data_IF_822105164473
#
_entry.id   IF_822105164473
#
_cell.length_a   1.000
_cell.length_b   1.000
_cell.length_c   1.000
_cell.angle_alpha   90.00
_cell.angle_beta   90.00
_cell.angle_gamma   90.00
#
_symmetry.space_group_name_H-M   'P 1'
#
loop_
_entity.id
_entity.type
_entity.pdbx_description
1 polymer ?
#
# COMPACT_ATOMS: atom_id res chain seq x y z
N UNK A 1 -23.06 32.88 9.50
CA UNK A 1 -22.84 31.47 8.19
C UNK A 1 -21.88 31.87 7.58
N UNK A 2 -20.87 31.16 6.87
CA UNK A 2 -20.57 29.30 7.56
C UNK A 2 -18.84 29.58 7.31
N UNK A 3 -18.05 29.81 8.43
CA UNK A 3 -16.94 29.16 8.64
C UNK A 3 -15.96 28.69 7.32
N UNK A 4 -15.62 29.06 6.10
CA UNK A 4 -14.69 27.82 5.03
C UNK A 4 -13.34 27.82 6.72
N UNK A 5 -13.61 26.42 6.48
CA UNK A 5 -12.94 25.36 7.19
C UNK A 5 -11.56 25.07 6.77
N UNK A 6 -10.43 26.25 6.99
CA UNK A 6 -9.62 25.64 5.84
C UNK A 6 -8.63 24.41 6.38
N UNK A 7 -9.53 23.12 6.37
CA UNK A 7 -8.15 21.84 6.82
C UNK A 7 -6.93 21.98 6.28
N UNK A 8 -5.86 22.27 6.99
CA UNK A 8 -4.50 22.31 6.77
C UNK A 8 -3.92 21.06 6.76
N UNK A 9 -3.58 20.98 5.56
CA UNK A 9 -3.36 19.25 5.00
C UNK A 9 -2.09 19.41 5.75
N UNK A 10 -2.14 18.27 6.99
CA UNK A 10 -1.25 17.60 7.11
C UNK A 10 -0.25 17.47 6.50
N UNK A 11 1.12 17.82 6.60
CA UNK A 11 2.46 17.33 5.56
C UNK A 11 2.39 15.71 6.16
N UNK A 12 1.68 15.28 5.01
CA UNK A 12 2.01 13.49 5.34
C UNK A 12 3.39 13.08 4.69
N UNK A 13 3.64 12.09 6.07
CA UNK A 13 5.31 11.80 5.74
C UNK A 13 5.08 10.50 5.22
N UNK A 14 5.80 9.98 3.93
CA UNK A 14 5.76 9.22 3.23
C UNK A 14 7.37 9.20 2.83
N UNK A 15 7.96 7.55 3.42
CA UNK A 15 9.07 7.26 3.83
C UNK A 15 8.75 5.92 2.62
N UNK A 16 9.69 5.87 1.71
CA UNK A 16 9.84 4.50 0.80
C UNK A 16 10.56 3.57 1.12
N UNK A 17 10.71 2.42 2.17
CA UNK A 17 11.97 1.68 2.34
C UNK A 17 12.25 0.53 1.33
N UNK A 18 13.24 -0.39 1.04
CA UNK A 18 13.74 -1.19 0.58
C UNK A 18 13.76 -2.50 1.43
N UNK A 19 13.09 -3.13 1.68
CA UNK A 19 13.08 -4.50 1.88
C UNK A 19 14.08 -5.36 1.48
N UNK A 20 14.92 -6.13 1.97
CA UNK A 20 16.35 -6.73 1.08
C UNK A 20 14.79 -7.91 0.87
N UNK A 21 14.91 -8.18 -0.28
CA UNK A 21 14.25 -9.15 -1.20
C UNK A 21 12.73 -8.88 -1.05
N UNK A 22 12.05 -7.55 -0.91
CA UNK A 22 10.59 -7.26 -0.73
C UNK A 22 9.74 -7.87 0.06
N UNK A 23 8.56 -7.78 0.33
CA UNK A 23 7.11 -9.07 0.96
C UNK A 23 7.32 -10.08 0.23
N UNK A 24 7.48 -11.14 0.66
CA UNK A 24 7.07 -12.07 -0.03
C UNK A 24 5.72 -12.47 -0.66
N UNK A 25 4.70 -12.06 0.43
CA UNK A 25 3.69 -11.81 -0.67
C UNK A 25 3.13 -11.18 -1.48
N UNK A 26 3.40 -9.62 -1.36
CA UNK A 26 3.59 -8.75 -2.78
C UNK A 26 4.69 -9.04 -3.65
N UNK A 27 5.60 -9.63 -3.69
CA UNK A 27 6.53 -10.27 -4.38
C UNK A 27 5.54 -11.42 -4.95
N UNK A 28 4.62 -12.45 -4.11
CA UNK A 28 4.19 -13.22 -5.17
C UNK A 28 2.75 -13.32 -5.62
N UNK A 29 2.67 -12.09 -5.30
CA UNK A 29 1.31 -11.31 -5.98
C UNK A 29 2.07 -11.00 -7.28
N UNK A 30 2.43 -9.94 -7.23
CA UNK A 30 3.25 -9.94 -8.79
C UNK A 30 3.71 -10.52 -9.47
N UNK A 31 4.51 -11.24 -8.99
CA UNK A 31 4.98 -12.49 -10.11
C UNK A 31 4.13 -13.33 -10.70
N UNK A 32 2.85 -13.56 -9.65
CA UNK A 32 1.86 -14.33 -9.95
C UNK A 32 0.78 -13.62 -11.35
N UNK A 33 0.91 -12.06 -11.28
CA UNK A 33 -0.08 -11.18 -12.05
C UNK A 33 0.88 -10.92 -13.55
N UNK A 34 2.75 -10.83 -13.29
CA UNK A 34 2.68 -10.88 -14.42
C UNK A 34 3.37 -12.69 -15.74
N UNK A 35 3.18 -13.64 -15.00
CA UNK A 35 2.74 -15.08 -15.01
C UNK A 35 1.42 -14.72 -15.93
N UNK A 36 0.47 -14.73 -15.22
CA UNK A 36 -0.99 -14.98 -15.49
C UNK A 36 -1.08 -13.45 -17.36
N UNK A 37 -0.16 -12.46 -17.41
CA UNK A 37 -0.09 -11.84 -18.38
C UNK A 37 0.64 -12.29 -19.75
N UNK A 38 1.74 -13.54 -19.34
CA UNK A 38 2.11 -14.30 -20.27
C UNK A 38 1.70 -15.12 -20.52
N UNK A 39 0.41 -15.99 -19.96
CA UNK A 39 -0.09 -17.25 -19.83
C UNK A 39 -0.78 -17.12 -21.10
N UNK A 40 -1.54 -16.11 -21.85
CA UNK A 40 -2.68 -16.24 -22.42
C UNK A 40 -3.85 -16.37 -22.33
N UNK A 41 -4.28 -16.46 -20.97
CA UNK A 41 -5.78 -16.65 -20.63
C UNK A 41 -6.13 -15.10 -20.15
N UNK A 42 -7.45 -15.24 -20.23
CA UNK A 42 -7.93 -14.17 -20.00
C UNK A 42 -8.15 -13.53 -18.68
N UNK A 43 -7.66 -12.27 -18.20
CA UNK A 43 -7.18 -11.80 -16.97
C UNK A 43 -7.13 -10.35 -17.85
N UNK A 44 -7.84 -9.82 -16.86
CA UNK A 44 -8.32 -8.24 -16.92
C UNK A 44 -6.93 -7.57 -15.99
N UNK A 45 -5.70 -7.92 -16.00
CA UNK A 45 -4.54 -7.26 -15.17
C UNK A 45 -3.81 -6.27 -15.96
N UNK A 46 -2.63 -5.80 -15.15
CA UNK A 46 -1.87 -6.48 -14.41
C UNK A 46 -2.70 -5.95 -12.83
N UNK A 47 -2.88 -6.76 -12.32
CA UNK A 47 -2.80 -6.66 -10.20
C UNK A 47 -1.15 -6.39 -9.48
N UNK A 48 -0.99 -5.39 -9.24
CA UNK A 48 0.00 -4.81 -8.46
C UNK A 48 -0.08 -5.12 -7.07
N UNK A 49 1.00 -5.26 -5.76
CA UNK A 49 0.68 -5.46 -4.38
C UNK A 49 1.96 -4.77 -3.81
N UNK A 50 1.55 -4.46 -3.12
CA UNK A 50 2.72 -3.22 -1.64
C UNK A 50 2.19 -3.37 -0.61
N UNK A 51 3.02 -3.53 0.38
CA UNK A 51 2.65 -3.43 1.36
C UNK A 51 3.27 -1.83 2.16
N UNK A 52 2.43 -1.56 2.94
CA UNK A 52 2.66 -0.46 3.98
C UNK A 52 2.42 -0.57 5.58
N UNK A 53 2.82 0.12 6.15
CA UNK A 53 2.46 0.55 7.58
C UNK A 53 3.08 1.47 8.18
N UNK A 54 2.18 2.00 9.07
CA UNK A 54 2.43 3.51 9.87
C UNK A 54 2.68 3.32 11.24
N UNK A 55 3.59 4.02 11.10
CA UNK A 55 4.39 4.16 12.57
C UNK A 55 3.72 4.31 13.64
N UNK A 56 3.68 4.83 14.69
CA UNK A 56 2.89 5.33 15.96
C UNK A 56 3.26 6.86 15.64
N UNK A 57 4.08 7.33 15.09
CA UNK A 57 4.35 8.82 14.61
C UNK A 57 3.67 9.25 13.61
N UNK A 58 3.03 9.14 13.03
CA UNK A 58 1.99 8.81 11.85
C UNK A 58 2.69 9.21 10.44
N UNK A 59 3.75 8.63 10.41
CA UNK A 59 4.73 8.25 9.44
C UNK A 59 4.49 6.88 8.39
N UNK A 60 3.90 7.22 7.08
CA UNK A 60 3.74 6.26 6.42
C UNK A 60 5.02 5.40 5.77
N UNK A 61 5.61 3.93 5.85
CA UNK A 61 6.55 3.02 5.25
C UNK A 61 5.77 2.13 3.80
N UNK A 62 6.32 2.50 3.07
CA UNK A 62 6.25 1.55 1.62
C UNK A 62 7.17 0.27 1.72
N UNK A 63 6.88 -1.06 1.43
CA UNK A 63 7.91 -1.99 1.36
C UNK A 63 8.84 -2.02 2.44
N UNK A 64 8.30 -1.70 3.97
CA UNK A 64 8.66 -1.73 5.13
C UNK A 64 9.63 -3.32 5.72
N UNK A 65 10.80 -3.18 5.74
CA UNK A 65 11.45 -4.52 6.51
C UNK A 65 10.67 -4.80 7.80
N UNK A 66 11.12 -6.16 7.87
CA UNK A 66 10.71 -6.59 9.18
C UNK A 66 10.40 -6.08 10.08
N UNK A 67 11.65 -5.61 10.41
CA UNK A 67 11.95 -4.68 11.96
C UNK A 67 11.13 -3.25 12.00
N UNK A 68 10.96 -2.90 11.25
CA UNK A 68 9.79 -1.41 10.93
C UNK A 68 8.31 -2.28 11.18
N UNK A 69 7.75 -3.45 10.57
CA UNK A 69 6.55 -3.64 10.48
C UNK A 69 6.35 -4.40 12.11
N UNK A 70 7.55 -4.55 12.90
CA UNK A 70 7.04 -5.36 14.22
C UNK A 70 7.28 -3.94 15.28
N UNK A 71 7.41 -2.81 14.73
CA UNK A 71 7.40 -1.28 15.22
C UNK A 71 6.26 -0.43 14.82
N UNK A 72 5.42 -0.98 14.15
CA UNK A 72 4.63 -0.23 13.30
C UNK A 72 2.88 -0.51 14.47
N UNK A 73 2.22 1.16 13.94
CA UNK A 73 1.10 0.45 14.56
C UNK A 73 0.02 0.33 14.11
N UNK A 74 0.07 -0.11 12.43
CA UNK A 74 -0.47 -0.72 11.60
C UNK A 74 0.01 -0.74 10.47
N UNK A 75 -0.57 -2.40 9.75
CA UNK A 75 0.57 -2.66 8.84
C UNK A 75 -0.64 -3.23 7.83
N UNK A 76 -1.01 -2.90 6.61
CA UNK A 76 -1.48 -2.66 5.55
C UNK A 76 -0.78 -3.66 4.56
N UNK A 77 -1.50 -4.41 3.63
CA UNK A 77 -1.56 -4.75 2.57
C UNK A 77 -2.37 -4.56 1.16
N UNK A 78 -2.09 -4.02 -0.17
CA UNK A 78 -2.90 -3.58 -0.45
C UNK A 78 -2.29 -4.58 -1.81
N UNK A 79 -3.33 -5.14 -2.53
CA UNK A 79 -3.65 -5.35 -4.47
C UNK A 79 -4.27 -4.50 -4.68
N UNK A 80 -4.10 -4.10 -6.46
CA UNK A 80 -5.04 -3.54 -7.56
C UNK A 80 -4.75 -3.49 -8.42
N UNK A 81 -5.05 -2.86 -9.71
CA UNK A 81 -4.72 -2.33 -10.35
C UNK A 81 -4.64 -0.78 -10.73
N UNK A 82 -3.73 -0.39 -11.81
CA UNK A 82 -4.18 0.96 -11.96
C UNK A 82 -5.36 1.77 -11.53
N UNK A 83 -6.26 1.81 -11.89
CA UNK A 83 -7.63 2.28 -12.15
C UNK A 83 -8.38 1.46 -10.40
N UNK A 84 -7.97 0.88 -9.69
CA UNK A 84 -8.60 0.82 -8.66
C UNK A 84 -7.98 -0.46 -7.74
N UNK A 85 -8.09 0.11 -6.16
CA UNK A 85 -7.58 -1.06 -5.50
C UNK A 85 -8.36 -1.87 -5.11
N UNK A 86 -8.11 -3.34 -5.23
CA UNK A 86 -9.21 -4.35 -5.37
C UNK A 86 -9.09 -5.40 -3.85
N UNK A 87 -8.40 -5.27 -2.85
CA UNK A 87 -8.07 -5.95 -1.76
C UNK A 87 -7.03 -5.13 -1.07
N UNK A 88 -7.36 -5.32 0.66
CA UNK A 88 -6.66 -4.82 1.59
C UNK A 88 -6.93 -5.89 2.58
N UNK A 89 -6.14 -5.92 2.92
CA UNK A 89 -5.36 -7.08 4.44
C UNK A 89 -4.73 -6.15 5.34
N UNK A 90 -5.57 -6.47 6.62
CA UNK A 90 -4.55 -5.71 7.65
C UNK A 90 -4.13 -6.28 8.66
N UNK A 91 -2.79 -6.11 8.85
CA UNK A 91 -2.21 -6.60 9.99
C UNK A 91 -2.12 -6.05 11.31
N UNK A 92 -2.82 -6.73 12.42
CA UNK A 92 -2.78 -6.19 13.59
C UNK A 92 -3.22 -4.57 13.66
N UNK A 93 -4.71 -4.48 14.95
CA UNK A 93 -5.05 -3.79 15.12
C UNK A 93 -6.43 -2.83 14.49
N UNK A 94 -7.26 -3.34 14.30
CA UNK A 94 -8.28 -1.87 13.97
C UNK A 94 -8.00 -0.96 13.92
N UNK A 95 -7.58 -0.07 12.65
CA UNK A 95 -7.54 1.33 12.23
C UNK A 95 -8.15 2.10 12.56
N UNK A 96 -8.61 3.33 12.44
CA UNK A 96 -9.64 3.92 12.46
C UNK A 96 -9.67 4.22 10.58
N UNK A 97 -11.06 5.13 10.46
CA UNK A 97 -10.88 4.91 8.85
C UNK A 97 -10.30 6.05 8.24
N UNK A 98 -9.91 7.07 9.14
CA UNK A 98 -9.06 7.84 8.77
C UNK A 98 -7.18 7.39 8.30
N UNK A 99 -7.22 6.15 9.08
CA UNK A 99 -5.92 5.63 8.80
C UNK A 99 -5.63 4.80 8.03
N UNK A 100 -6.97 4.24 7.65
CA UNK A 100 -6.94 3.09 6.63
C UNK A 100 -6.80 4.21 5.05
N UNK A 101 -7.91 5.49 5.22
CA UNK A 101 -7.73 6.20 4.01
C UNK A 101 -6.12 7.19 3.37
N UNK A 102 -5.70 7.13 4.37
CA UNK A 102 -4.46 7.93 4.48
C UNK A 102 -3.33 6.74 4.09
N UNK A 103 -3.49 5.42 4.47
CA UNK A 103 -2.14 4.57 4.21
C UNK A 103 -3.11 4.14 2.87
N UNK A 104 -4.14 3.96 1.98
CA UNK A 104 -4.46 3.22 0.93
C UNK A 104 -3.87 4.51 0.21
N UNK A 105 -4.43 5.63 0.40
CA UNK A 105 -3.83 7.39 -0.46
C UNK A 105 -1.76 6.82 -0.51
N UNK A 106 -1.15 6.43 0.30
CA UNK A 106 0.47 6.76 0.44
C UNK A 106 0.50 5.13 -0.52
N UNK A 107 -0.42 3.88 -0.77
CA UNK A 107 0.03 3.27 -1.78
C UNK A 107 -0.36 3.39 -2.84
N UNK A 108 -1.20 3.96 -3.43
CA UNK A 108 -1.65 4.50 -4.31
C UNK A 108 -0.63 5.63 -5.35
N UNK A 109 -0.24 6.29 -4.67
CA UNK A 109 1.13 6.89 -4.71
C UNK A 109 2.37 6.29 -5.60
N UNK A 110 2.21 5.07 -4.69
CA UNK A 110 3.76 4.42 -4.73
C UNK A 110 3.75 3.69 -6.18
N UNK A 111 2.20 3.48 -7.00
CA UNK A 111 1.76 2.70 -8.04
C UNK A 111 2.67 1.71 -8.51
N UNK A 112 2.95 0.30 -7.72
CA UNK A 112 3.62 -0.58 -8.19
C UNK A 112 3.34 -1.14 -9.53
N UNK A 113 3.47 -0.07 -10.45
CA UNK A 113 3.72 0.00 -11.56
C UNK A 113 4.32 -1.24 -12.53
N UNK A 114 3.57 -2.14 -12.64
CA UNK A 114 3.71 -3.80 -13.22
C UNK A 114 4.00 -2.80 -14.98
N UNK A 115 5.60 -2.46 -15.37
CA UNK A 115 6.36 -2.08 -16.42
C UNK A 115 5.05 -3.22 -17.41
N UNK A 116 4.71 -2.42 -19.09
CA UNK A 116 3.73 -2.85 -19.44
C UNK A 116 4.35 -3.97 -20.29
#
# INVERSE_FOLDING_TARGET
EEGRNKKKKKKKRVVVERSVGGDPIALAINSSSAALLRSGLPFDGPVGAVRVCLLRDGTAVVDPSHEIMERSKMDLLLAGTKDAVLMLEFGSRSPSEEEEEEAAEAAEEEDPGVPD
#
